data_IF_726067924013
#
_entry.id   IF_726067924013
#
_cell.length_a   1.000
_cell.length_b   1.000
_cell.length_c   1.000
_cell.angle_alpha   90.00
_cell.angle_beta   90.00
_cell.angle_gamma   90.00
#
_symmetry.space_group_name_H-M   'P 1'
#
loop_
_entity.id
_entity.type
_entity.pdbx_description
1 polymer ?
#
# COMPACT_ATOMS: atom_id res chain seq x y z
N UNK A 1 -2.04 23.31 -4.06
CA UNK A 1 -3.36 22.86 -3.16
C UNK A 1 -2.86 23.36 -1.92
N UNK A 2 -4.32 23.51 -1.25
CA UNK A 2 -4.55 23.54 0.43
C UNK A 2 -5.01 22.73 0.69
N UNK A 3 -4.47 21.89 1.48
CA UNK A 3 -4.96 20.81 2.71
C UNK A 3 -6.29 21.78 3.52
N UNK A 4 -7.27 20.72 3.65
CA UNK A 4 -8.16 21.64 5.12
C UNK A 4 -7.58 20.88 6.13
N UNK A 5 -7.18 20.07 6.69
CA UNK A 5 -6.67 19.06 7.51
C UNK A 5 -5.25 18.88 7.47
N UNK A 6 -3.97 18.53 6.62
CA UNK A 6 -3.11 18.44 6.80
C UNK A 6 -2.13 19.94 6.04
N UNK A 7 -1.24 19.71 7.32
CA UNK A 7 -0.35 20.96 6.84
C UNK A 7 1.20 20.13 6.20
N UNK A 8 1.14 21.57 5.38
CA UNK A 8 2.44 21.06 4.50
C UNK A 8 3.56 21.63 5.24
N UNK A 9 4.75 21.11 5.29
CA UNK A 9 6.22 21.65 6.03
C UNK A 9 6.57 22.87 5.47
N UNK A 10 6.60 24.25 5.92
CA UNK A 10 6.67 25.50 5.34
C UNK A 10 8.60 24.77 4.08
N UNK A 11 9.41 24.17 4.95
CA UNK A 11 10.63 24.18 4.70
C UNK A 11 10.84 23.11 3.72
N UNK A 12 10.01 22.19 3.43
CA UNK A 12 9.95 20.99 2.41
C UNK A 12 9.82 21.45 1.23
N UNK A 13 10.40 20.65 0.89
CA UNK A 13 10.36 20.17 -1.19
C UNK A 13 9.64 18.96 -1.72
N UNK A 14 8.79 18.93 -2.54
CA UNK A 14 8.26 18.10 -3.18
C UNK A 14 9.62 17.32 -4.42
N UNK A 15 9.43 15.81 -4.53
CA UNK A 15 10.00 14.95 -4.87
C UNK A 15 9.13 14.94 -6.14
N UNK A 16 9.75 15.06 -7.43
CA UNK A 16 9.69 15.04 -8.39
C UNK A 16 10.11 14.55 -9.35
N UNK A 17 9.25 13.99 -9.99
CA UNK A 17 9.49 12.59 -11.33
C UNK A 17 9.70 13.10 -13.14
N UNK A 18 10.47 12.95 -13.11
CA UNK A 18 10.89 13.94 -14.60
C UNK A 18 10.05 12.86 -15.49
N UNK A 19 10.03 13.12 -17.15
CA UNK A 19 9.79 12.57 -18.19
C UNK A 19 10.39 11.21 -18.78
N UNK A 20 11.19 10.73 -17.76
CA UNK A 20 11.81 9.74 -18.50
C UNK A 20 11.20 8.55 -16.48
N UNK A 21 10.77 9.42 -16.02
CA UNK A 21 10.41 8.60 -14.79
C UNK A 21 11.52 8.26 -13.84
N UNK A 22 12.17 9.17 -13.56
CA UNK A 22 13.36 9.37 -12.51
C UNK A 22 13.16 10.18 -11.51
N UNK A 23 12.95 9.90 -10.46
CA UNK A 23 13.35 10.94 -8.98
C UNK A 23 14.17 11.77 -9.50
N UNK A 24 13.48 13.05 -8.81
CA UNK A 24 14.49 14.47 -8.59
C UNK A 24 14.31 14.26 -6.95
N UNK A 25 15.44 14.51 -6.23
CA UNK A 25 14.90 14.86 -4.34
C UNK A 25 15.31 15.25 -4.04
N UNK A 26 14.99 16.59 -3.65
CA UNK A 26 15.56 17.92 -2.71
C UNK A 26 16.40 17.31 -1.78
N UNK A 27 17.40 18.63 -1.35
CA UNK A 27 17.92 17.93 -0.12
C UNK A 27 17.24 17.84 1.35
N UNK A 28 15.74 18.75 1.21
CA UNK A 28 14.75 18.98 2.35
C UNK A 28 13.60 18.29 2.24
N UNK A 29 13.17 16.95 1.20
CA UNK A 29 12.30 16.48 0.93
C UNK A 29 11.08 16.29 2.08
N UNK A 30 9.81 16.68 1.20
CA UNK A 30 8.78 16.24 2.30
C UNK A 30 8.33 14.80 2.22
N UNK A 31 8.29 13.85 3.27
CA UNK A 31 8.15 12.79 3.09
C UNK A 31 6.76 12.73 3.68
N UNK A 32 5.26 11.92 3.17
CA UNK A 32 4.28 11.59 4.13
C UNK A 32 4.17 10.87 4.95
N UNK A 33 3.54 10.93 5.80
CA UNK A 33 3.70 9.37 7.09
C UNK A 33 2.07 9.77 7.84
N UNK A 34 1.99 8.52 8.09
CA UNK A 34 0.64 7.80 8.91
C UNK A 34 1.07 7.31 10.15
N UNK A 35 0.57 7.43 10.85
CA UNK A 35 0.83 7.50 12.60
C UNK A 35 0.79 5.81 12.47
N UNK A 36 -0.25 5.68 11.79
CA UNK A 36 -1.36 4.35 11.99
C UNK A 36 -1.94 3.91 13.45
N UNK A 37 -2.87 2.63 13.45
CA UNK A 37 -3.47 2.12 15.14
C UNK A 37 -2.77 1.80 15.53
N UNK A 38 -3.34 1.24 16.85
CA UNK A 38 -2.92 0.50 17.71
C UNK A 38 -1.33 0.64 17.65
N UNK A 39 -0.22 -0.13 17.59
CA UNK A 39 0.76 -0.20 18.31
C UNK A 39 2.08 0.99 17.13
N UNK A 40 0.87 1.59 16.48
CA UNK A 40 1.81 2.74 15.72
C UNK A 40 1.71 3.98 16.26
N UNK A 41 1.30 4.08 17.12
CA UNK A 41 1.50 5.30 17.88
C UNK A 41 2.96 5.32 19.09
N UNK A 42 3.14 4.05 19.31
CA UNK A 42 4.52 4.27 19.39
C UNK A 42 5.54 3.78 18.72
N UNK A 43 5.54 3.16 17.90
CA UNK A 43 6.57 2.47 17.06
C UNK A 43 6.98 3.79 15.66
N UNK A 44 5.96 4.58 15.31
CA UNK A 44 5.97 5.97 14.25
C UNK A 44 7.32 6.67 14.77
N UNK A 45 6.76 7.16 16.37
CA UNK A 45 7.76 8.16 16.57
C UNK A 45 9.39 7.65 16.49
N UNK A 46 8.96 6.56 17.02
CA UNK A 46 10.64 5.36 17.08
C UNK A 46 11.14 5.86 15.90
N UNK A 47 10.55 5.27 14.39
CA UNK A 47 10.75 5.48 13.76
C UNK A 47 11.40 6.32 13.09
N UNK A 48 10.32 7.64 13.29
CA UNK A 48 11.08 9.44 12.78
C UNK A 48 12.30 9.56 13.50
N UNK A 49 12.59 9.43 14.50
CA UNK A 49 14.04 9.46 15.55
C UNK A 49 14.63 8.86 14.66
N UNK A 50 15.08 7.33 14.48
CA UNK A 50 15.83 6.34 13.75
C UNK A 50 16.17 6.83 12.40
N UNK A 51 15.30 7.50 11.79
CA UNK A 51 15.44 7.85 10.44
C UNK A 51 16.00 8.79 10.43
N UNK A 52 15.76 10.44 10.99
CA UNK A 52 15.81 11.14 11.37
C UNK A 52 17.95 11.29 11.63
N UNK A 53 18.00 10.54 12.58
CA UNK A 53 19.45 10.42 13.28
C UNK A 53 20.22 10.01 11.55
N UNK A 54 19.68 8.51 11.52
CA UNK A 54 20.41 8.03 10.22
C UNK A 54 20.91 8.91 8.81
N UNK A 55 19.55 9.81 8.46
CA UNK A 55 19.70 11.03 7.53
C UNK A 55 21.08 12.29 7.86
N UNK A 56 20.93 12.56 8.96
CA UNK A 56 22.09 13.32 9.47
C UNK A 56 22.95 12.76 9.79
N UNK A 57 23.44 11.56 10.30
CA UNK A 57 24.90 10.73 9.65
C UNK A 57 25.07 10.33 8.49
N UNK A 58 24.19 10.10 7.73
CA UNK A 58 24.59 9.49 6.31
C UNK A 58 25.44 10.93 5.64
N UNK A 59 24.57 12.05 5.52
CA UNK A 59 24.40 13.20 4.50
C UNK A 59 25.79 14.82 6.01
N UNK A 60 25.35 13.90 7.17
CA UNK A 60 26.53 14.98 7.29
C UNK A 60 25.70 16.59 7.98
N UNK A 61 24.49 16.17 8.26
CA UNK A 61 23.76 17.47 8.27
C UNK A 61 23.04 18.29 7.29
N UNK A 62 23.67 18.54 5.74
CA UNK A 62 23.54 18.60 4.58
C UNK A 62 22.15 18.35 4.40
N UNK A 63 21.25 16.90 4.51
CA UNK A 63 20.09 16.75 4.09
C UNK A 63 19.03 16.50 5.14
N UNK A 64 17.64 16.85 5.02
CA UNK A 64 17.14 17.03 6.16
C UNK A 64 15.46 16.30 5.38
N UNK A 65 14.69 15.21 6.35
CA UNK A 65 13.78 14.95 5.77
C UNK A 65 12.56 15.82 6.29
N UNK A 66 11.33 16.26 5.98
CA UNK A 66 10.49 17.38 6.19
C UNK A 66 9.15 16.25 6.02
N UNK A 67 8.83 15.58 7.68
CA UNK A 67 7.78 14.65 7.77
C UNK A 67 6.34 15.82 7.86
N UNK A 68 5.73 15.22 6.88
CA UNK A 68 3.94 15.60 6.84
C UNK A 68 3.09 14.58 7.17
N UNK A 69 2.52 14.52 8.55
CA UNK A 69 1.60 13.74 8.80
C UNK A 69 0.25 13.75 7.86
N UNK A 70 -0.27 13.07 7.22
CA UNK A 70 -1.76 12.44 6.40
C UNK A 70 -2.34 11.33 7.57
N UNK A 71 -3.95 11.38 7.75
CA UNK A 71 -4.11 10.51 8.58
C UNK A 71 -5.35 9.41 7.95
N UNK A 72 -5.13 8.63 8.40
CA UNK A 72 -5.85 7.14 8.08
C UNK A 72 -6.33 6.53 9.37
N UNK A 73 -6.62 5.88 8.99
CA UNK A 73 -7.15 4.47 10.39
C UNK A 73 -7.86 5.37 11.15
N UNK A 74 -8.28 5.32 12.72
CA UNK A 74 -9.47 5.70 13.61
C UNK A 74 -8.32 6.56 13.94
N UNK A 75 -7.27 7.27 14.36
CA UNK A 75 -7.17 9.01 13.86
C UNK A 75 -7.88 9.47 12.79
N UNK A 76 -7.80 9.14 11.43
CA UNK A 76 -8.60 10.01 10.18
C UNK A 76 -10.26 10.09 11.23
N UNK A 77 -10.75 9.23 11.20
CA UNK A 77 -12.30 9.21 12.15
C UNK A 77 -12.30 10.22 12.92
N UNK A 78 -11.44 10.65 13.78
CA UNK A 78 -11.32 11.86 14.59
C UNK A 78 -11.11 13.03 14.48
N UNK A 79 -10.73 12.65 13.28
CA UNK A 79 -10.34 14.30 12.55
C UNK A 79 -11.31 14.59 11.79
N UNK A 80 -11.95 13.64 10.50
CA UNK A 80 -12.77 13.60 9.31
C UNK A 80 -13.95 13.81 9.71
N UNK A 81 -14.43 12.53 11.09
CA UNK A 81 -15.71 12.11 10.78
C UNK A 81 -16.08 10.91 11.09
N UNK A 82 -16.42 10.35 11.59
CA UNK A 82 -16.75 8.73 12.23
C UNK A 82 -16.75 7.95 10.91
N UNK A 83 -17.55 8.02 10.14
CA UNK A 83 -17.23 7.53 8.80
C UNK A 83 -16.09 7.47 7.77
N UNK A 84 -15.32 8.34 8.20
CA UNK A 84 -14.04 8.66 7.19
C UNK A 84 -12.56 7.93 7.70
N UNK A 85 -12.41 6.39 7.22
CA UNK A 85 -11.17 5.72 7.94
C UNK A 85 -10.32 6.19 6.82
N UNK A 86 -10.12 6.87 5.71
CA UNK A 86 -9.27 7.01 4.76
C UNK A 86 -9.92 8.56 3.69
N UNK A 87 -9.28 9.69 4.10
CA UNK A 87 -10.20 10.65 3.53
C UNK A 87 -9.06 10.72 1.64
N UNK A 88 -9.96 11.52 1.16
CA UNK A 88 -9.66 11.73 -0.61
C UNK A 88 -8.24 12.71 -0.26
N UNK A 89 -8.13 13.76 0.68
CA UNK A 89 -6.68 14.80 1.24
C UNK A 89 -6.23 13.80 1.38
N UNK A 90 -6.00 12.52 2.25
CA UNK A 90 -4.79 11.80 2.79
C UNK A 90 -4.07 11.12 1.29
N UNK A 91 -4.94 9.93 0.43
CA UNK A 91 -4.92 9.99 -1.13
C UNK A 91 -4.09 10.83 -1.89
N UNK A 92 -4.78 12.16 -1.95
CA UNK A 92 -3.99 13.48 -2.58
C UNK A 92 -2.89 13.27 -2.50
N UNK A 93 -2.60 13.50 -1.20
CA UNK A 93 -1.28 14.16 -0.28
C UNK A 93 -0.27 12.95 -1.19
N UNK A 94 -0.69 11.59 -0.33
CA UNK A 94 0.36 10.66 -1.03
C UNK A 94 0.76 10.50 -2.50
N UNK A 95 -0.18 10.81 -3.18
CA UNK A 95 0.08 11.01 -4.85
C UNK A 95 0.50 11.99 -5.15
N UNK A 96 0.58 13.03 -4.57
CA UNK A 96 1.23 15.10 -4.51
C UNK A 96 2.57 14.58 -4.34
N UNK A 97 3.21 14.07 -3.15
CA UNK A 97 4.46 14.01 -2.16
C UNK A 97 5.23 12.84 -3.26
N UNK A 98 4.25 11.55 -3.57
CA UNK A 98 4.97 10.40 -4.10
C UNK A 98 5.49 9.68 -3.14
N UNK A 99 6.39 10.16 -2.35
CA UNK A 99 6.57 8.97 -0.92
C UNK A 99 6.11 8.88 0.35
N UNK A 100 5.24 7.88 0.94
CA UNK A 100 5.27 7.72 2.32
C UNK A 100 5.41 6.67 2.78
N UNK A 101 5.23 7.00 4.28
CA UNK A 101 5.80 5.71 5.28
C UNK A 101 4.14 5.50 6.03
N UNK A 102 3.76 4.31 6.30
CA UNK A 102 2.79 3.74 6.59
C UNK A 102 3.06 3.18 7.96
N UNK A 103 2.49 3.33 9.15
CA UNK A 103 2.25 2.57 10.09
C UNK A 103 1.20 1.56 10.19
N UNK A 104 0.69 0.56 11.00
CA UNK A 104 -0.25 -0.48 10.86
C UNK A 104 -1.64 0.24 11.20
N UNK A 105 -2.87 -0.48 10.30
CA UNK A 105 -3.92 0.07 9.90
C UNK A 105 -4.61 -0.90 10.62
N UNK A 106 -5.71 -0.49 11.50
CA UNK A 106 -6.90 -1.39 11.62
C UNK A 106 -8.00 -1.68 10.64
N UNK A 107 -8.51 -2.93 10.33
CA UNK A 107 -9.66 -3.00 9.41
C UNK A 107 -10.87 -3.20 10.80
N UNK A 108 -11.67 -2.36 10.26
CA UNK A 108 -12.93 -2.73 11.41
C UNK A 108 -13.49 -3.68 11.39
N UNK A 109 -14.22 -4.71 12.05
CA UNK A 109 -14.61 -6.18 11.87
C UNK A 109 -16.02 -5.78 11.90
N UNK A 110 -16.59 -6.25 10.89
CA UNK A 110 -18.69 -6.60 11.06
C UNK A 110 -19.13 -5.27 10.51
N UNK A 111 -18.25 -4.47 9.59
CA UNK A 111 -19.03 -3.45 9.01
C UNK A 111 -19.13 -3.09 7.62
N UNK A 112 -18.40 -3.97 6.74
CA UNK A 112 -18.41 -4.15 5.02
C UNK A 112 -17.40 -3.19 4.58
N UNK A 113 -16.89 -2.61 5.40
CA UNK A 113 -15.80 -1.94 5.04
C UNK A 113 -14.33 -2.57 4.82
N UNK A 114 -14.08 -2.14 3.14
CA UNK A 114 -12.97 -2.68 2.84
C UNK A 114 -11.47 -2.67 3.79
N UNK A 115 -10.80 -3.31 3.57
CA UNK A 115 -9.56 -2.54 4.23
C UNK A 115 -8.87 -1.59 3.80
N UNK A 116 -8.63 -0.80 4.74
CA UNK A 116 -7.51 0.63 4.21
C UNK A 116 -6.31 0.38 3.73
N UNK A 117 -5.87 -0.70 4.07
CA UNK A 117 -4.67 -1.35 2.97
C UNK A 117 -4.80 -1.90 1.53
N UNK A 118 -5.62 -2.05 1.78
CA UNK A 118 -6.29 -2.87 -0.01
C UNK A 118 -6.82 -1.77 -0.53
N UNK A 119 -7.68 -0.71 0.19
CA UNK A 119 -7.71 0.43 -0.19
C UNK A 119 -6.64 1.40 -0.92
N UNK A 120 -5.67 1.93 -0.13
CA UNK A 120 -4.42 2.34 -0.60
C UNK A 120 -4.05 1.63 -1.66
N UNK A 121 -4.00 0.47 -1.82
CA UNK A 121 -3.03 -0.47 -2.90
C UNK A 121 -3.82 -0.08 -3.84
N UNK A 122 -4.90 -0.03 -4.25
CA UNK A 122 -6.08 0.53 -5.32
C UNK A 122 -5.82 1.18 -5.88
N UNK A 123 -6.56 2.20 -4.91
CA UNK A 123 -6.56 4.11 -5.37
C UNK A 123 -4.97 4.69 -5.70
N UNK A 124 -4.17 3.95 -5.45
CA UNK A 124 -2.69 4.65 -5.66
C UNK A 124 -2.46 3.76 -6.53
N UNK A 125 -2.85 2.66 -7.20
CA UNK A 125 -2.02 1.71 -7.98
C UNK A 125 -0.50 1.34 -7.71
N UNK A 126 -0.74 1.24 -6.82
CA UNK A 126 0.26 0.15 -5.83
C UNK A 126 0.43 -1.33 -6.08
N UNK A 127 0.73 -1.75 -7.42
CA UNK A 127 0.53 -3.01 -7.93
C UNK A 127 1.75 -4.15 -7.24
N UNK A 128 2.79 -3.47 -7.11
CA UNK A 128 3.97 -4.37 -6.44
C UNK A 128 4.11 -4.08 -5.06
N UNK A 129 4.00 -5.00 -3.91
CA UNK A 129 4.95 -4.87 -3.03
C UNK A 129 5.93 -5.46 -2.83
N UNK A 130 7.17 -4.85 -2.73
CA UNK A 130 8.83 -5.25 -3.16
C UNK A 130 9.39 -5.09 -1.69
N UNK A 131 9.82 -6.61 -1.25
CA UNK A 131 10.11 -6.96 -0.06
C UNK A 131 11.82 -7.76 -0.39
N UNK A 132 12.94 -6.65 -0.12
CA UNK A 132 14.23 -7.11 0.06
C UNK A 132 14.42 -7.48 1.52
N UNK A 133 14.84 -8.64 1.43
CA UNK A 133 14.93 -9.74 2.57
C UNK A 133 16.49 -10.40 2.44
N UNK A 134 17.21 -9.87 3.94
CA UNK A 134 18.93 -9.83 3.50
C UNK A 134 18.71 -10.44 5.46
N UNK A 135 20.25 -11.38 5.74
CA UNK A 135 20.61 -11.66 6.89
C UNK A 135 21.31 -10.26 7.78
N UNK A 136 20.93 -9.68 8.56
CA UNK A 136 21.69 -8.80 9.29
C UNK A 136 22.38 -9.43 10.72
N UNK A 137 23.72 -9.35 10.16
CA UNK A 137 25.02 -10.01 11.64
C UNK A 137 24.21 -9.69 12.96
N UNK A 138 24.22 -10.61 13.88
CA UNK A 138 23.83 -10.39 15.51
C UNK A 138 22.66 -10.58 15.62
N UNK A 139 21.67 -10.72 14.36
CA UNK A 139 20.02 -11.14 14.32
C UNK A 139 20.19 -12.46 14.56
N UNK A 140 19.01 -12.54 15.84
CA UNK A 140 19.04 -14.00 16.46
C UNK A 140 17.52 -14.33 14.82
N UNK A 141 17.87 -15.83 14.44
CA UNK A 141 17.42 -16.71 12.78
C UNK A 141 17.27 -17.58 13.59
N UNK A 142 16.36 -18.12 12.55
CA UNK A 142 15.31 -19.93 12.82
C UNK A 142 16.46 -20.29 11.78
N UNK A 143 16.95 -19.60 10.61
CA UNK A 143 17.43 -20.21 9.93
C UNK A 143 19.09 -21.14 9.68
N UNK A 144 19.69 -22.16 9.36
CA UNK A 144 20.66 -22.95 9.88
C UNK A 144 22.05 -21.84 8.72
N UNK A 145 21.16 -21.32 8.07
CA UNK A 145 22.51 -20.59 7.24
C UNK A 145 21.91 -19.24 6.78
N UNK A 146 22.05 -18.55 7.86
CA UNK A 146 21.06 -16.96 7.56
C UNK A 146 21.96 -16.17 7.05
N UNK A 147 23.38 -15.93 6.80
CA UNK A 147 24.78 -15.44 5.94
C UNK A 147 24.24 -15.49 4.21
N UNK A 148 23.29 -16.36 3.80
CA UNK A 148 23.01 -16.84 2.89
C UNK A 148 21.64 -16.47 2.12
N UNK A 149 20.92 -15.41 3.05
CA UNK A 149 19.72 -15.24 2.47
C UNK A 149 20.18 -13.60 2.10
N UNK A 150 19.90 -13.23 1.04
CA UNK A 150 20.08 -12.33 0.03
C UNK A 150 18.52 -12.63 -1.10
N UNK A 151 17.50 -12.17 -0.90
CA UNK A 151 16.87 -12.22 -1.85
C UNK A 151 15.47 -11.30 -2.13
N UNK A 152 15.19 -10.60 -2.95
CA UNK A 152 13.80 -9.49 -3.61
C UNK A 152 13.25 -10.99 -3.86
N UNK A 153 11.73 -10.25 -3.04
CA UNK A 153 10.55 -10.54 -3.05
C UNK A 153 9.43 -9.87 -3.89
N UNK A 154 8.86 -9.97 -5.35
CA UNK A 154 7.66 -9.40 -6.03
C UNK A 154 6.54 -9.87 -5.25
N UNK A 155 5.62 -9.22 -4.43
CA UNK A 155 4.08 -10.08 -4.85
C UNK A 155 3.20 -8.87 -5.12
N UNK A 156 2.41 -9.80 -5.95
CA UNK A 156 1.43 -9.41 -6.70
C UNK A 156 0.48 -7.83 -5.49
N UNK A 157 -0.45 -7.25 -6.05
CA UNK A 157 -0.88 -6.31 -4.90
C UNK A 157 -2.15 -5.61 -5.37
N UNK A 158 -2.53 -5.54 -6.44
CA UNK A 158 -3.89 -5.35 -6.89
C UNK A 158 -4.38 -5.91 -7.94
N UNK A 159 -3.43 -6.63 -8.52
CA UNK A 159 -3.82 -7.80 -9.68
C UNK A 159 -4.33 -9.07 -9.03
N UNK A 160 -4.38 -10.58 -10.08
CA UNK A 160 -4.74 -11.42 -9.53
C UNK A 160 -6.02 -11.63 -8.75
N UNK A 161 -6.11 -12.36 -7.82
CA UNK A 161 -6.89 -12.71 -7.17
C UNK A 161 -7.47 -11.49 -6.46
N UNK A 162 -6.39 -10.49 -5.88
CA UNK A 162 -6.08 -9.27 -5.24
C UNK A 162 -7.05 -8.14 -5.96
N UNK A 163 -7.39 -8.17 -7.34
CA UNK A 163 -8.61 -7.68 -8.03
C UNK A 163 -9.74 -7.32 -7.08
N UNK A 164 -10.21 -8.22 -6.91
CA UNK A 164 -11.96 -8.34 -6.00
C UNK A 164 -13.17 -8.44 -7.05
N UNK A 165 -12.43 -9.32 -7.78
CA UNK A 165 -13.73 -9.25 -8.77
C UNK A 165 -14.18 -10.81 -8.90
N UNK A 166 -15.00 -10.55 -7.90
CA UNK A 166 -16.20 -11.80 -7.65
C UNK A 166 -17.27 -11.64 -7.25
N UNK A 167 -18.36 -12.94 -7.27
CA UNK A 167 -19.70 -12.81 -7.14
C UNK A 167 -19.73 -14.34 -6.28
N UNK A 168 -20.37 -14.05 -5.15
CA UNK A 168 -20.50 -14.95 -4.12
C UNK A 168 -21.95 -15.99 -4.79
N UNK A 169 -21.19 -17.73 -4.50
CA UNK A 169 -22.93 -18.19 -4.57
C UNK A 169 -24.06 -17.75 -4.52
N UNK A 170 -24.45 -18.52 -5.22
CA UNK A 170 -26.23 -18.15 -5.87
C UNK A 170 -26.56 -16.65 -6.07
N UNK A 171 -25.59 -15.84 -6.64
CA UNK A 171 -25.79 -14.84 -6.66
C UNK A 171 -26.12 -14.57 -8.39
N UNK A 172 -27.49 -13.95 -9.07
CA UNK A 172 -27.40 -14.39 -10.50
C UNK A 172 -26.38 -13.89 -11.24
N UNK A 173 -25.53 -13.19 -10.72
CA UNK A 173 -24.49 -13.25 -11.53
C UNK A 173 -23.78 -13.86 -11.97
N UNK A 174 -23.32 -15.22 -10.60
CA UNK A 174 -22.54 -15.86 -10.63
C UNK A 174 -22.72 -17.16 -11.76
N UNK A 175 -24.79 -17.26 -11.47
CA UNK A 175 -25.24 -18.01 -12.71
C UNK A 175 -24.96 -18.01 -13.89
N UNK A 176 -25.03 -16.73 -14.40
CA UNK A 176 -24.72 -16.12 -15.27
C UNK A 176 -23.36 -16.41 -16.17
N UNK A 177 -22.13 -16.09 -15.28
CA UNK A 177 -21.50 -16.28 -16.17
C UNK A 177 -21.12 -17.57 -15.66
N UNK A 178 -21.05 -18.28 -15.02
CA UNK A 178 -21.15 -20.07 -15.01
C UNK A 178 -21.91 -20.76 -16.24
N UNK A 179 -23.55 -20.55 -16.38
CA UNK A 179 -24.11 -20.75 -17.81
C UNK A 179 -22.55 -20.32 -18.78
N UNK A 180 -22.54 -19.48 -18.85
CA UNK A 180 -21.88 -18.62 -20.21
C UNK A 180 -20.25 -19.10 -20.25
N UNK A 181 -19.67 -19.62 -19.06
CA UNK A 181 -18.33 -20.42 -19.11
C UNK A 181 -18.51 -21.84 -19.58
N UNK A 182 -19.59 -22.05 -19.26
CA UNK A 182 -20.20 -23.95 -19.71
C UNK A 182 -20.72 -23.98 -21.21
N UNK A 183 -21.13 -23.10 -21.66
CA UNK A 183 -22.17 -23.26 -22.77
C UNK A 183 -21.18 -22.34 -23.80
N UNK A 184 -20.77 -21.58 -23.91
CA UNK A 184 -20.20 -20.45 -24.70
C UNK A 184 -18.45 -20.85 -24.87
N UNK A 185 -17.91 -21.58 -23.79
CA UNK A 185 -16.89 -21.31 -23.65
C UNK A 185 -16.07 -23.30 -23.08
N UNK A 186 -16.79 -24.18 -23.20
CA UNK A 186 -17.36 -25.20 -23.12
C UNK A 186 -16.08 -25.76 -21.62
N UNK A 187 -16.34 -25.33 -20.96
CA UNK A 187 -15.96 -25.55 -19.55
C UNK A 187 -16.81 -26.65 -18.76
N UNK A 188 -16.29 -27.68 -18.64
CA UNK A 188 -17.03 -29.00 -18.11
C UNK A 188 -16.77 -29.14 -16.47
N UNK A 189 -15.86 -28.51 -15.81
CA UNK A 189 -15.20 -28.67 -14.53
C UNK A 189 -15.94 -27.76 -13.44
N UNK A 190 -16.78 -27.28 -14.17
CA UNK A 190 -17.60 -26.94 -12.66
C UNK A 190 -18.39 -27.45 -12.26
N UNK A 191 -18.35 -28.32 -11.10
CA UNK A 191 -19.23 -29.56 -10.44
C UNK A 191 -20.52 -29.48 -10.32
N UNK A 192 -20.43 -28.14 -9.50
CA UNK A 192 -21.96 -27.85 -8.40
C UNK A 192 -21.92 -26.44 -8.68
N UNK A 193 -22.64 -25.70 -10.39
CA UNK A 193 -22.51 -24.48 -10.41
C UNK A 193 -23.78 -23.68 -9.70
N UNK A 194 -24.67 -24.22 -9.02
CA UNK A 194 -25.72 -23.66 -8.33
C UNK A 194 -24.78 -23.18 -6.80
N UNK A 195 -23.82 -23.50 -6.24
CA UNK A 195 -23.24 -23.87 -5.15
C UNK A 195 -21.74 -23.20 -5.19
N UNK A 196 -21.69 -22.56 -6.66
CA UNK A 196 -20.57 -21.94 -6.58
C UNK A 196 -20.31 -20.99 -6.67
N UNK A 197 -19.53 -19.96 -5.99
CA UNK A 197 -19.30 -18.33 -6.40
C UNK A 197 -18.07 -18.37 -7.45
N UNK A 198 -18.28 -17.19 -8.04
CA UNK A 198 -16.96 -16.91 -9.02
C UNK A 198 -15.86 -15.99 -8.81
N UNK A 199 -14.54 -16.31 -8.79
CA UNK A 199 -13.73 -15.26 -8.77
C UNK A 199 -12.79 -15.48 -10.12
N UNK A 200 -12.62 -13.64 -10.32
CA UNK A 200 -11.61 -14.30 -11.75
C UNK A 200 -9.94 -13.84 -11.15
N UNK A 201 -9.26 -14.30 -11.47
CA UNK A 201 -7.63 -14.24 -11.49
C UNK A 201 -7.26 -13.40 -12.46
N UNK A 202 -7.04 -12.41 -12.43
CA UNK A 202 -6.51 -11.07 -13.62
C UNK A 202 -5.35 -10.85 -13.70
N UNK A 203 -4.44 -11.25 -14.91
CA UNK A 203 -3.00 -11.67 -15.19
C UNK A 203 -2.63 -10.24 -16.27
N UNK A 204 -2.15 -9.44 -15.74
CA UNK A 204 -1.14 -8.45 -16.07
C UNK A 204 0.18 -9.66 -17.68
N UNK A 205 -0.16 -8.55 -18.33
CA UNK A 205 1.89 -9.71 -19.12
C UNK A 205 2.35 -9.03 -18.80
N UNK A 206 4.06 -9.05 -18.67
CA UNK A 206 4.95 -8.89 -17.48
C UNK A 206 5.74 -7.50 -18.72
N UNK A 207 4.75 -6.92 -19.92
CA UNK A 207 5.80 -5.98 -20.63
C UNK A 207 5.35 -4.96 -20.39
N UNK A 208 4.39 -4.42 -18.90
CA UNK A 208 3.80 -2.96 -18.31
C UNK A 208 4.51 -3.81 -16.99
N UNK A 209 5.49 -3.92 -16.87
CA UNK A 209 5.99 -3.70 -15.17
C UNK A 209 6.93 -2.93 -15.17
N UNK A 210 6.64 -1.72 -15.14
CA UNK A 210 7.23 -0.61 -14.60
C UNK A 210 6.45 0.63 -13.30
N UNK A 211 6.71 0.87 -12.49
CA UNK A 211 6.92 2.18 -12.29
C UNK A 211 6.42 2.48 -10.88
N UNK A 212 5.43 1.67 -10.16
CA UNK A 212 4.67 1.83 -9.02
C UNK A 212 5.12 0.72 -8.02
N UNK A 213 6.09 0.80 -6.85
CA UNK A 213 6.39 -0.11 -5.81
C UNK A 213 5.76 0.55 -4.50
N UNK A 214 4.98 -0.67 -4.04
CA UNK A 214 4.33 -0.18 -2.55
C UNK A 214 5.65 -0.80 -1.43
#
# INVERSE_FOLDING_TARGET
>A
MSYQKITIPPDGAKIQVNAKGILNVPNNPIVVYIVGDGIGVDITPVMLKVVNAAVAKAYHGSKQIKWMEAYAGEKSTNIYGPDVWLSDETLEAIEEFKVAIKGPLTTPVGGGIRSINVTLRQKLDLYICLRPIRYFVGTPSPVVHPELTDMVIFRENSEDIYAGIEWPADSIDAKKLINFLQTEMGVSKIRFPDFCGIGIKKHISYDKFCYKIC
#
